data_IF_598367704045
#
_entry.id   IF_598367704045
#
_cell.length_a   1.000
_cell.length_b   1.000
_cell.length_c   1.000
_cell.angle_alpha   90.00
_cell.angle_beta   90.00
_cell.angle_gamma   90.00
#
_symmetry.space_group_name_H-M   'P 1'
#
loop_
_entity.id
_entity.type
_entity.pdbx_description
1 polymer ?
#
# COMPACT_ATOMS: atom_id res chain seq x y z
N UNK A 1 28.24 -6.54 -4.99
CA UNK A 1 27.71 -5.80 -6.01
C UNK A 1 29.25 -4.30 -5.76
N UNK A 2 29.81 -4.24 -7.10
CA UNK A 2 30.89 -3.42 -7.25
C UNK A 2 30.63 -1.96 -7.09
N UNK A 3 30.67 -1.44 -6.41
CA UNK A 3 30.98 0.02 -6.31
C UNK A 3 30.71 1.53 -7.44
N UNK A 4 31.25 0.76 -8.79
CA UNK A 4 30.44 1.62 -9.67
C UNK A 4 29.43 1.55 -10.16
N UNK A 5 28.68 -0.40 -9.93
CA UNK A 5 27.26 -0.38 -10.76
C UNK A 5 26.35 0.66 -9.42
N UNK A 6 26.98 0.66 -7.83
CA UNK A 6 25.73 1.31 -7.38
C UNK A 6 25.80 3.06 -7.55
N UNK A 7 27.19 3.34 -7.92
CA UNK A 7 27.36 4.77 -8.55
C UNK A 7 26.60 5.10 -10.01
N UNK A 8 26.68 4.64 -10.58
CA UNK A 8 25.60 4.18 -11.97
C UNK A 8 23.95 4.18 -11.68
N UNK A 9 23.78 3.26 -10.45
CA UNK A 9 22.72 3.40 -10.30
C UNK A 9 22.05 4.35 -9.35
N UNK A 10 22.38 5.16 -8.65
CA UNK A 10 22.50 6.58 -8.07
C UNK A 10 22.04 7.61 -8.58
N UNK A 11 23.33 7.67 -9.79
CA UNK A 11 23.39 8.43 -10.96
C UNK A 11 21.82 8.72 -11.67
N UNK A 12 21.27 7.94 -11.52
CA UNK A 12 19.79 7.42 -12.33
C UNK A 12 18.58 7.97 -11.36
N UNK A 13 18.70 8.11 -10.43
CA UNK A 13 17.84 8.48 -9.64
C UNK A 13 17.09 10.13 -9.74
N UNK A 14 15.91 10.49 -9.33
CA UNK A 14 15.28 11.55 -9.14
C UNK A 14 15.82 12.47 -7.66
N UNK A 15 15.57 13.37 -7.43
CA UNK A 15 16.63 14.07 -6.39
C UNK A 15 15.57 13.37 -5.06
N UNK A 16 13.87 13.55 -5.22
CA UNK A 16 13.10 12.87 -4.31
C UNK A 16 13.32 11.39 -4.18
N UNK A 17 13.69 10.69 -4.75
CA UNK A 17 14.28 9.00 -5.07
C UNK A 17 15.31 8.80 -4.09
N UNK A 18 16.06 10.03 -4.63
CA UNK A 18 17.53 10.19 -4.02
C UNK A 18 17.26 9.93 -2.19
N UNK A 19 16.49 11.08 -1.71
CA UNK A 19 16.21 11.83 -0.56
C UNK A 19 15.53 10.33 0.26
N UNK A 20 14.41 9.86 -0.17
CA UNK A 20 13.97 8.92 0.28
C UNK A 20 14.55 7.90 0.50
N UNK A 21 15.88 7.20 -0.39
CA UNK A 21 16.69 6.41 -0.37
C UNK A 21 17.86 6.55 0.58
N UNK A 22 17.96 7.52 1.08
CA UNK A 22 19.51 7.77 2.17
C UNK A 22 18.48 7.98 3.02
N UNK A 23 17.10 8.33 3.66
CA UNK A 23 16.23 8.10 4.57
C UNK A 23 15.75 6.48 4.98
N UNK A 24 15.80 5.78 3.61
CA UNK A 24 15.76 4.34 4.20
C UNK A 24 16.83 3.63 4.67
N UNK A 25 18.02 4.09 3.99
CA UNK A 25 19.23 3.44 4.58
C UNK A 25 20.09 4.21 5.51
N UNK A 26 19.52 5.39 5.98
CA UNK A 26 19.65 5.37 7.28
C UNK A 26 19.17 5.31 8.41
N UNK A 27 17.66 4.31 7.97
CA UNK A 27 17.09 4.39 9.60
C UNK A 27 16.10 5.39 10.03
N UNK A 28 16.37 6.68 9.17
CA UNK A 28 16.01 8.14 9.74
C UNK A 28 14.70 8.67 9.12
N UNK A 29 13.85 9.89 9.54
CA UNK A 29 13.36 10.33 8.91
C UNK A 29 13.52 11.56 7.69
N UNK A 30 12.66 12.01 6.86
CA UNK A 30 12.97 13.27 6.10
C UNK A 30 12.00 14.21 6.16
N UNK A 31 11.89 15.35 6.08
CA UNK A 31 11.05 16.73 5.20
C UNK A 31 11.26 16.67 3.90
N UNK A 32 9.95 16.73 3.13
CA UNK A 32 9.75 16.72 1.61
C UNK A 32 9.16 18.32 1.59
N UNK A 33 9.21 19.28 0.94
CA UNK A 33 8.82 20.57 0.55
C UNK A 33 8.28 20.82 -0.58
N UNK A 34 7.50 21.47 -1.47
CA UNK A 34 7.08 21.82 -2.63
C UNK A 34 6.00 22.69 -2.56
N UNK A 35 6.07 23.37 -3.60
CA UNK A 35 4.99 24.27 -3.77
C UNK A 35 3.81 23.66 -3.83
N UNK A 36 2.77 24.67 -2.86
CA UNK A 36 1.63 23.93 -2.65
C UNK A 36 0.65 23.67 -3.98
N UNK A 37 0.84 23.84 -5.01
CA UNK A 37 0.29 23.49 -6.53
C UNK A 37 0.48 22.11 -6.97
N UNK A 38 1.89 21.99 -6.77
CA UNK A 38 2.42 20.34 -6.82
C UNK A 38 2.86 19.31 -5.22
N UNK A 39 2.12 19.53 -4.71
CA UNK A 39 1.99 18.73 -3.06
C UNK A 39 1.24 17.62 -3.77
N UNK A 40 0.02 17.39 -4.00
CA UNK A 40 -0.52 16.60 -4.62
C UNK A 40 -0.30 15.02 -5.46
N UNK A 41 0.71 15.79 -6.48
CA UNK A 41 1.71 15.67 -7.25
C UNK A 41 3.18 15.08 -6.87
N UNK A 42 3.98 15.41 -6.10
CA UNK A 42 4.89 14.62 -5.02
C UNK A 42 4.40 13.96 -4.05
N UNK A 43 3.19 14.00 -3.65
CA UNK A 43 2.40 12.71 -2.85
C UNK A 43 2.27 12.07 -3.59
N UNK A 44 1.58 11.76 -5.09
CA UNK A 44 1.44 10.35 -5.89
C UNK A 44 2.61 10.49 -6.34
N UNK A 45 4.03 10.63 -6.61
CA UNK A 45 4.92 10.13 -7.18
C UNK A 45 5.64 9.29 -6.09
N UNK A 46 5.76 9.87 -4.68
CA UNK A 46 6.15 8.93 -3.58
C UNK A 46 5.55 7.43 -3.01
N UNK A 47 4.10 7.71 -3.46
CA UNK A 47 2.92 6.81 -3.64
C UNK A 47 3.01 5.74 -4.30
N UNK A 48 3.50 5.93 -5.69
CA UNK A 48 4.06 4.81 -6.59
C UNK A 48 5.34 4.38 -6.58
N UNK A 49 5.92 5.42 -6.26
CA UNK A 49 7.91 5.19 -6.20
C UNK A 49 7.73 4.16 -4.59
N UNK A 50 7.53 3.99 -4.17
CA UNK A 50 7.20 3.24 -2.35
C UNK A 50 7.33 1.51 -3.11
N UNK A 51 5.92 0.99 -4.35
CA UNK A 51 6.19 -0.34 -4.33
C UNK A 51 6.65 -0.34 -5.32
N UNK A 52 7.10 0.42 -6.70
CA UNK A 52 8.07 0.19 -7.38
C UNK A 52 9.23 0.18 -7.38
N UNK A 53 9.68 1.27 -6.74
CA UNK A 53 11.60 0.92 -6.65
C UNK A 53 11.94 0.19 -5.53
N UNK A 54 10.95 0.30 -4.52
CA UNK A 54 11.41 -0.23 -2.89
C UNK A 54 10.69 -1.16 -2.94
N UNK A 55 10.12 -1.68 -3.19
CA UNK A 55 8.75 -2.75 -2.44
C UNK A 55 8.34 -2.34 -1.49
N UNK A 56 7.76 -1.77 -0.74
CA UNK A 56 7.32 -1.03 0.33
C UNK A 56 6.29 -0.25 0.23
N UNK A 57 5.26 -0.91 1.32
CA UNK A 57 4.58 -0.17 1.41
C UNK A 57 4.01 1.22 1.88
N UNK A 58 3.38 2.00 0.83
CA UNK A 58 2.81 3.60 1.65
C UNK A 58 1.39 3.65 2.17
N UNK A 59 1.43 4.24 2.73
CA UNK A 59 0.23 4.78 3.56
C UNK A 59 0.08 6.77 3.73
N UNK A 60 -0.84 7.31 3.23
CA UNK A 60 -0.57 8.50 3.59
C UNK A 60 -1.75 8.99 3.92
N UNK A 61 -1.67 10.06 4.82
CA UNK A 61 -2.29 10.87 5.97
C UNK A 61 -2.17 12.06 6.02
N UNK A 62 -3.60 12.69 5.56
CA UNK A 62 -3.68 14.26 5.59
C UNK A 62 -4.42 14.72 6.31
N UNK A 63 -3.18 15.74 7.22
CA UNK A 63 -3.26 16.95 8.28
C UNK A 63 -4.01 17.96 8.07
N UNK A 64 -4.47 18.41 8.93
CA UNK A 64 -5.60 19.40 9.49
C UNK A 64 -5.23 19.72 10.63
N UNK A 65 -5.65 21.51 10.95
CA UNK A 65 -6.10 21.45 12.53
C UNK A 65 -7.03 20.84 12.75
N UNK A 66 -7.95 20.26 12.56
CA UNK A 66 -9.25 19.62 13.15
C UNK A 66 -8.84 17.63 13.35
N UNK A 67 -7.66 16.94 12.17
CA UNK A 67 -7.13 15.89 12.62
C UNK A 67 -7.34 15.62 13.87
N UNK A 68 -7.77 14.54 14.70
CA UNK A 68 -8.07 13.81 15.92
C UNK A 68 -6.33 12.81 15.82
N UNK A 69 -6.13 12.35 16.95
CA UNK A 69 -5.13 11.43 17.27
C UNK A 69 -5.54 9.77 16.08
N UNK A 70 -6.73 9.50 16.34
CA UNK A 70 -7.41 8.49 15.48
C UNK A 70 -7.54 8.38 13.79
N UNK A 71 -7.85 10.07 13.56
CA UNK A 71 -8.17 10.10 12.42
C UNK A 71 -6.34 10.36 11.74
N UNK A 72 -5.28 10.50 12.55
CA UNK A 72 -4.03 10.33 12.44
C UNK A 72 -3.60 9.05 12.27
N UNK A 73 -4.14 8.10 12.36
CA UNK A 73 -3.66 6.66 12.81
C UNK A 73 -4.73 5.55 11.96
N UNK A 74 -5.56 6.07 11.55
CA UNK A 74 -6.50 5.00 11.41
C UNK A 74 -5.71 4.43 9.53
N UNK A 75 -5.21 5.44 8.54
CA UNK A 75 -4.90 5.29 7.82
C UNK A 75 -3.74 4.88 7.06
N UNK A 76 -3.09 4.81 8.19
CA UNK A 76 -2.00 4.33 8.31
C UNK A 76 -2.42 2.78 8.45
N UNK A 77 -2.97 1.53 8.79
CA UNK A 77 -3.29 0.51 8.83
C UNK A 77 -3.90 0.19 7.96
N UNK A 78 -3.43 -1.17 7.49
CA UNK A 78 -3.33 -2.33 6.65
C UNK A 78 -3.81 -3.63 7.41
N UNK A 79 -4.76 -3.73 6.77
CA UNK A 79 -5.30 -5.30 6.95
C UNK A 79 -4.58 -6.53 6.55
N UNK A 80 -4.20 -7.17 7.48
CA UNK A 80 -3.42 -8.41 6.92
C UNK A 80 -4.31 -9.05 6.63
N UNK A 81 -4.44 -9.73 5.15
CA UNK A 81 -5.01 -10.92 4.59
C UNK A 81 -4.24 -12.00 5.21
N UNK A 82 -5.08 -12.74 6.34
CA UNK A 82 -4.31 -13.94 6.32
C UNK A 82 -4.10 -14.57 4.80
N UNK A 83 -3.39 -15.70 4.37
CA UNK A 83 -3.72 -16.19 3.28
C UNK A 83 -4.57 -17.36 3.96
N UNK A 84 -5.66 -17.35 3.52
CA UNK A 84 -6.37 -18.54 4.25
C UNK A 84 -5.41 -19.70 4.09
N UNK A 85 -5.63 -20.70 4.62
CA UNK A 85 -5.41 -22.13 4.44
C UNK A 85 -5.98 -22.44 3.52
N UNK A 86 -5.38 -22.63 2.55
CA UNK A 86 -6.60 -23.72 1.23
C UNK A 86 -6.64 -24.62 1.51
N UNK A 87 -7.65 -25.06 2.11
CA UNK A 87 -8.72 -26.42 2.19
C UNK A 87 -8.96 -26.54 0.85
N UNK A 88 -8.56 -27.37 0.15
CA UNK A 88 -9.43 -28.54 -0.69
C UNK A 88 -8.34 -29.43 -1.54
N UNK A 89 -7.38 -29.59 -0.97
CA UNK A 89 -6.68 -31.03 -1.91
C UNK A 89 -7.66 -32.50 -1.60
N UNK A 90 -8.65 -32.02 -2.94
CA UNK A 90 -9.70 -33.38 -3.51
C UNK A 90 -8.65 -34.84 -3.34
N UNK A 91 -8.32 -35.35 -2.47
CA UNK A 91 -7.94 -36.45 -2.36
C UNK A 91 -8.97 -37.53 -3.20
N UNK A 92 -8.70 -38.44 -3.58
CA UNK A 92 -9.32 -39.19 -4.76
C UNK A 92 -9.70 -40.35 -3.54
N UNK A 93 -11.32 -40.71 -4.32
CA UNK A 93 -11.66 -41.99 -3.48
C UNK A 93 -10.71 -43.45 -3.62
N UNK A 94 -10.34 -44.22 -2.99
CA UNK A 94 -10.35 -45.53 -3.18
C UNK A 94 -11.00 -46.39 -2.88
N UNK A 95 -11.65 -47.33 -3.33
CA UNK A 95 -12.77 -48.07 -3.87
C UNK A 95 -12.25 -49.29 -2.46
N UNK A 96 -13.17 -49.95 -2.18
CA UNK A 96 -13.00 -51.20 -1.59
C UNK A 96 -11.98 -52.72 -2.02
N UNK A 97 -11.74 -52.90 -1.22
CA UNK A 97 -12.12 -54.69 -1.06
C UNK A 97 -10.61 -55.15 0.10
N UNK A 98 -10.96 -55.53 1.05
CA UNK A 98 -11.41 -57.09 1.62
C UNK A 98 -9.89 -57.34 2.23
N UNK A 99 -9.88 -57.68 3.67
CA UNK A 99 -8.65 -58.60 4.65
C UNK A 99 -8.94 -57.82 6.08
N UNK A 100 -9.81 -59.13 6.43
CA UNK A 100 -10.31 -59.07 7.81
C UNK A 100 -8.82 -58.89 8.67
N UNK A 101 -9.25 -58.26 9.54
CA UNK A 101 -8.64 -58.68 11.24
C UNK A 101 -9.29 -58.01 12.40
N UNK A 102 -9.65 -58.77 13.22
CA UNK A 102 -10.46 -58.79 14.54
C UNK A 102 -9.84 -58.19 15.74
N UNK A 103 -9.34 -56.64 16.15
CA UNK A 103 -9.50 -56.78 17.60
C UNK A 103 -9.86 -55.37 17.87
N UNK A 104 -10.45 -55.05 18.78
CA UNK A 104 -11.51 -53.96 18.77
C UNK A 104 -10.62 -52.94 19.95
N UNK A 105 -11.39 -51.43 19.70
CA UNK A 105 -11.45 -50.76 21.05
C UNK A 105 -12.54 -49.88 20.64
N UNK A 106 -13.88 -49.43 21.36
CA UNK A 106 -14.60 -48.46 21.26
C UNK A 106 -14.01 -46.79 21.66
N UNK A 107 -14.76 -45.82 21.67
CA UNK A 107 -14.98 -45.03 22.19
C UNK A 107 -15.78 -44.46 21.36
N UNK A 108 -17.20 -44.37 21.91
CA UNK A 108 -18.61 -43.62 21.27
C UNK A 108 -18.78 -42.45 22.98
N UNK A 109 -18.74 -41.33 22.46
CA UNK A 109 -19.41 -40.16 23.23
C UNK A 109 -19.59 -38.87 22.15
N UNK A 110 -20.98 -39.37 21.50
CA UNK A 110 -22.21 -39.20 21.48
C UNK A 110 -22.31 -37.18 20.86
N UNK A 111 -22.95 -37.19 19.76
CA UNK A 111 -23.91 -36.02 19.46
C UNK A 111 -24.66 -36.06 20.67
N UNK A 112 -24.77 -34.75 20.61
CA UNK A 112 -26.62 -34.18 20.26
C UNK A 112 -26.36 -32.15 20.91
N UNK A 113 -26.79 -31.60 19.68
CA UNK A 113 -27.47 -30.10 19.78
C UNK A 113 -27.10 -29.10 20.70
N UNK A 114 -27.15 -27.76 19.93
CA UNK A 114 -28.19 -27.23 19.53
C UNK A 114 -27.86 -26.09 17.95
N UNK A 115 -28.89 -26.04 17.51
CA UNK A 115 -28.59 -24.68 16.36
C UNK A 115 -29.15 -23.21 17.63
N UNK A 116 -28.57 -22.48 17.64
CA UNK A 116 -29.12 -20.96 17.86
C UNK A 116 -28.12 -20.40 16.98
N UNK A 117 -29.51 -19.57 16.16
CA UNK A 117 -29.11 -18.30 15.23
C UNK A 117 -28.45 -17.29 16.13
N UNK A 118 -27.52 -16.91 16.14
CA UNK A 118 -27.01 -15.53 16.38
C UNK A 118 -25.87 -15.51 15.53
N UNK A 119 -26.01 -13.77 14.54
CA UNK A 119 -25.54 -12.74 13.92
C UNK A 119 -24.47 -13.37 14.90
N UNK A 120 -23.38 -13.64 14.47
CA UNK A 120 -21.99 -13.39 14.55
C UNK A 120 -21.35 -12.69 13.46
N UNK A 121 -21.34 -11.51 13.35
CA UNK A 121 -20.10 -10.95 12.34
C UNK A 121 -19.20 -10.61 13.90
N UNK A 122 -18.41 -11.78 13.35
CA UNK A 122 -17.47 -12.34 14.24
C UNK A 122 -15.79 -11.72 13.10
N UNK A 123 -15.97 -10.40 13.44
CA UNK A 123 -15.07 -9.49 12.74
C UNK A 123 -14.04 -10.12 12.62
N UNK A 124 -13.10 -10.85 11.53
CA UNK A 124 -12.12 -10.97 11.75
C UNK A 124 -11.28 -10.15 11.41
N UNK A 125 -11.09 -9.36 12.74
CA UNK A 125 -9.98 -8.25 14.02
C UNK A 125 -8.82 -9.06 13.26
N UNK A 126 -8.27 -8.82 11.82
CA UNK A 126 -7.04 -8.65 11.24
C UNK A 126 -6.09 -8.02 11.80
N UNK A 127 -5.08 -8.64 12.11
CA UNK A 127 -3.68 -8.02 12.92
C UNK A 127 -3.40 -6.68 12.06
N UNK A 128 -3.92 -5.50 12.23
CA UNK A 128 -3.57 -4.32 11.43
C UNK A 128 -1.83 -4.03 11.10
N UNK A 129 -1.35 -4.04 10.04
CA UNK A 129 -0.26 -3.80 10.23
C UNK A 129 0.04 -2.32 9.82
N UNK A 130 1.27 -1.60 10.65
CA UNK A 130 1.79 -0.14 9.74
C UNK A 130 2.43 -0.26 8.44
N UNK A 131 1.94 0.67 7.54
CA UNK A 131 2.62 0.92 6.47
C UNK A 131 4.04 1.09 6.63
N UNK A 132 5.16 0.69 5.83
CA UNK A 132 6.34 1.05 5.30
C UNK A 132 7.11 2.28 5.61
N UNK A 133 6.26 2.97 4.52
CA UNK A 133 6.40 4.35 4.14
C UNK A 133 5.34 5.06 4.58
N UNK A 134 5.20 6.10 5.36
CA UNK A 134 4.05 7.24 5.90
C UNK A 134 4.36 8.20 5.37
N UNK A 135 3.67 8.96 4.98
CA UNK A 135 3.80 10.68 4.52
C UNK A 135 2.25 10.88 5.12
N UNK A 136 2.77 11.91 5.95
CA UNK A 136 2.56 12.87 6.74
C UNK A 136 2.21 14.29 6.17
N UNK A 137 1.07 14.65 5.36
CA UNK A 137 0.83 15.54 4.33
C UNK A 137 0.49 16.77 5.30
N UNK A 138 0.89 18.11 5.41
CA UNK A 138 0.49 18.99 5.75
C UNK A 138 0.73 19.11 7.54
N UNK A 139 1.98 18.41 7.78
CA UNK A 139 1.72 17.64 9.21
C UNK A 139 2.21 19.06 10.36
N UNK A 140 2.63 19.88 9.50
CA UNK A 140 2.49 21.77 10.72
C UNK A 140 1.18 22.27 10.69
N UNK A 141 0.15 21.73 10.11
CA UNK A 141 -1.42 22.74 10.30
C UNK A 141 -1.89 21.71 11.28
N UNK A 142 -1.24 20.51 11.64
CA UNK A 142 -1.86 19.64 12.69
C UNK A 142 -1.89 20.37 13.95
N UNK A 143 -2.23 19.74 15.04
CA UNK A 143 -2.74 20.34 16.59
C UNK A 143 -0.95 19.72 17.25
N UNK A 144 -0.81 20.25 18.01
CA UNK A 144 0.47 19.83 19.26
C UNK A 144 0.38 18.07 19.28
N UNK A 145 -0.68 17.68 19.84
CA UNK A 145 -1.10 16.54 20.23
C UNK A 145 -0.20 15.22 18.70
N UNK A 146 -1.17 15.91 17.96
CA UNK A 146 -0.75 15.29 16.56
C UNK A 146 0.94 14.98 16.02
N UNK A 147 1.36 16.31 16.37
CA UNK A 147 2.82 16.19 15.76
C UNK A 147 3.42 15.30 17.00
N UNK A 148 3.16 15.27 18.51
CA UNK A 148 3.67 14.99 19.50
C UNK A 148 3.42 13.25 19.12
N UNK A 149 1.75 12.93 18.37
CA UNK A 149 2.40 11.63 18.28
C UNK A 149 2.89 10.72 17.39
N UNK A 150 3.50 12.05 16.22
CA UNK A 150 4.14 11.77 15.17
C UNK A 150 5.69 11.56 15.11
N UNK A 151 5.91 12.56 16.79
CA UNK A 151 7.28 12.37 17.18
C UNK A 151 7.32 10.67 17.86
N UNK A 152 6.42 10.27 19.13
CA UNK A 152 6.34 8.96 19.40
C UNK A 152 6.51 8.36 18.42
N UNK A 153 5.94 7.65 17.36
CA UNK A 153 6.19 7.00 16.61
C UNK A 153 7.12 7.08 16.11
N UNK A 154 8.13 7.80 15.50
CA UNK A 154 9.44 8.19 15.13
C UNK A 154 9.99 6.98 15.85
N UNK A 155 10.00 8.06 17.61
CA UNK A 155 11.08 7.57 18.38
C UNK A 155 10.91 5.83 18.66
N UNK A 156 10.01 5.81 19.14
CA UNK A 156 9.28 4.11 20.00
C UNK A 156 9.06 3.12 18.60
N UNK A 157 8.81 3.49 17.47
CA UNK A 157 8.26 2.76 16.43
C UNK A 157 7.14 2.13 16.78
N UNK A 158 6.36 2.89 18.02
CA UNK A 158 5.31 2.32 17.67
C UNK A 158 3.72 3.38 18.21
N UNK A 159 2.77 3.04 18.13
CA UNK A 159 1.79 3.98 18.28
C UNK A 159 0.34 2.70 19.11
N UNK A 160 -0.42 3.36 19.64
CA UNK A 160 -1.81 3.14 20.71
C UNK A 160 -2.82 3.61 19.38
N UNK A 161 -3.59 2.77 19.39
CA UNK A 161 -4.81 3.04 19.15
C UNK A 161 -6.01 3.33 20.48
N UNK A 162 -7.06 4.16 19.89
CA UNK A 162 -8.16 4.43 21.33
C UNK A 162 -8.85 3.20 22.16
N UNK A 163 -8.52 2.21 21.17
CA UNK A 163 -8.79 1.14 21.44
C UNK A 163 -7.56 -0.18 22.42
N UNK A 164 -6.49 0.45 22.66
CA UNK A 164 -5.44 0.27 23.17
C UNK A 164 -4.59 -0.73 22.34
N UNK A 165 -5.04 -1.12 21.42
CA UNK A 165 -3.84 -1.75 20.70
C UNK A 165 -2.78 -1.12 20.34
N UNK A 166 -1.81 -1.77 20.40
CA UNK A 166 -0.77 -1.82 19.95
C UNK A 166 0.24 -2.13 18.80
N UNK A 167 0.71 -1.24 17.99
CA UNK A 167 0.90 -1.39 16.28
C UNK A 167 2.55 -1.19 16.55
N UNK A 168 3.08 -1.94 15.94
CA UNK A 168 4.75 -2.07 15.84
C UNK A 168 4.76 -1.53 14.62
N UNK A 169 5.36 -0.23 14.31
CA UNK A 169 6.33 -0.47 12.47
C UNK A 169 7.14 -1.02 12.40
N UNK A 170 7.14 -1.62 10.90
CA UNK A 170 8.07 -2.61 10.15
C UNK A 170 9.57 -2.06 10.95
N UNK A 171 10.57 -3.06 10.46
CA UNK A 171 12.48 -3.08 10.33
C UNK A 171 12.57 -1.69 9.79
N UNK A 172 11.58 -1.58 8.35
CA UNK A 172 11.89 -0.89 6.97
C UNK A 172 10.79 0.15 7.28
N UNK A 173 10.72 1.27 8.30
CA UNK A 173 9.97 2.47 8.66
C UNK A 173 10.28 3.66 8.17
N UNK A 174 10.00 4.23 7.39
CA UNK A 174 10.04 5.85 7.20
C UNK A 174 8.65 6.52 7.33
N UNK A 175 9.14 7.88 7.64
CA UNK A 175 8.27 8.58 7.73
C UNK A 175 8.32 9.87 7.14
N UNK A 176 7.95 10.25 5.86
CA UNK A 176 7.52 11.66 5.47
C UNK A 176 7.05 12.50 5.77
N UNK A 177 7.57 14.04 6.18
CA UNK A 177 6.61 15.02 6.16
C UNK A 177 6.44 15.73 5.54
N UNK A 178 5.54 15.71 4.79
CA UNK A 178 5.01 16.27 3.17
C UNK A 178 4.99 17.64 3.58
N UNK A 179 5.25 18.85 2.79
CA UNK A 179 4.93 20.38 3.15
C UNK A 179 4.40 21.10 2.15
N UNK A 180 3.39 21.71 1.83
CA UNK A 180 3.02 22.47 0.65
C UNK A 180 3.69 23.58 0.82
N UNK A 181 4.99 24.30 0.79
CA UNK A 181 5.46 25.61 1.40
C UNK A 181 6.81 25.92 0.93
N UNK A 182 6.48 27.20 0.28
CA UNK A 182 7.13 27.89 -0.37
C UNK A 182 7.99 28.67 0.21
N UNK A 183 7.80 29.18 1.40
CA UNK A 183 8.13 30.14 2.76
C UNK A 183 8.13 30.02 3.95
N UNK A 184 9.22 29.83 4.91
CA UNK A 184 9.95 29.17 5.87
C UNK A 184 9.05 29.19 7.10
N UNK A 185 7.67 30.10 6.97
CA UNK A 185 6.26 29.53 7.89
C UNK A 185 5.77 29.07 9.27
N UNK A 186 5.99 27.66 9.18
CA UNK A 186 5.72 27.05 9.45
C UNK A 186 6.42 25.68 10.17
N UNK A 187 7.15 26.18 10.85
CA UNK A 187 8.14 24.94 12.45
C UNK A 187 7.10 24.21 12.64
N UNK A 188 6.73 22.62 11.89
CA UNK A 188 7.33 21.64 12.99
C UNK A 188 7.96 21.86 14.17
N UNK A 189 7.35 22.17 15.54
CA UNK A 189 7.90 21.91 16.77
C UNK A 189 9.31 21.43 16.66
N UNK A 190 10.51 22.21 16.94
CA UNK A 190 11.86 22.14 16.69
C UNK A 190 12.22 20.88 17.42
N UNK A 191 11.61 20.30 18.36
CA UNK A 191 11.26 18.41 18.83
C UNK A 191 11.36 17.65 17.96
N UNK A 192 10.17 17.87 17.19
CA UNK A 192 9.82 17.10 15.97
C UNK A 192 10.62 17.24 14.96
N UNK A 193 11.36 18.72 14.18
CA UNK A 193 11.80 18.60 13.46
C UNK A 193 13.37 18.02 13.84
N UNK A 194 14.18 17.95 15.07
CA UNK A 194 15.35 17.45 15.83
C UNK A 194 15.44 16.07 15.40
N UNK A 195 14.51 14.97 15.03
CA UNK A 195 14.29 13.45 14.62
C UNK A 195 14.10 13.27 13.34
N UNK A 196 14.11 14.54 12.05
CA UNK A 196 14.38 14.14 10.67
C UNK A 196 16.07 14.44 10.00
N UNK A 197 16.41 13.35 9.38
CA UNK A 197 17.99 13.67 8.81
C UNK A 197 18.09 14.79 7.99
N UNK A 198 17.12 14.72 6.92
CA UNK A 198 17.30 15.87 5.82
C UNK A 198 15.84 16.55 5.63
N UNK A 199 15.91 17.78 5.14
CA UNK A 199 14.99 18.62 4.74
C UNK A 199 15.08 18.75 3.32
N UNK A 200 14.48 18.08 2.34
CA UNK A 200 14.59 18.32 0.51
C UNK A 200 13.11 19.27 -0.08
N UNK A 201 13.94 20.27 -0.69
CA UNK A 201 12.93 21.26 -1.58
C UNK A 201 12.67 20.51 -3.15
N UNK A 202 11.58 19.95 -3.43
CA UNK A 202 11.40 20.02 -4.78
C UNK A 202 11.06 21.06 -5.40
N UNK A 203 11.23 21.67 -6.44
CA UNK A 203 10.51 22.45 -6.87
C UNK A 203 10.02 22.35 -8.35
N UNK A 204 8.93 22.97 -8.33
CA UNK A 204 7.93 23.01 -9.75
C UNK A 204 8.21 22.04 -10.76
N UNK A 205 9.43 23.01 -11.12
CA UNK A 205 9.99 22.84 -12.59
C UNK A 205 10.71 21.57 -12.85
N UNK A 206 11.05 20.68 -11.93
CA UNK A 206 11.89 19.40 -12.00
C UNK A 206 11.02 18.11 -12.58
N UNK A 207 9.77 18.15 -12.82
CA UNK A 207 8.75 17.51 -13.25
C UNK A 207 8.18 15.79 -12.39
N UNK A 208 7.88 15.42 -12.52
CA UNK A 208 6.96 14.32 -11.92
C UNK A 208 7.29 13.15 -12.17
N UNK A 209 8.06 12.49 -12.82
CA UNK A 209 8.99 11.29 -13.20
C UNK A 209 7.92 9.75 -13.35
N UNK A 210 7.41 9.52 -12.33
CA UNK A 210 6.61 8.38 -11.83
C UNK A 210 5.49 8.83 -12.27
N UNK A 211 4.90 10.12 -11.83
CA UNK A 211 3.12 10.44 -12.14
C UNK A 211 3.14 10.41 -13.61
N UNK A 212 4.08 11.06 -13.97
CA UNK A 212 4.57 10.90 -15.88
C UNK A 212 4.15 9.54 -16.71
N UNK A 213 5.17 8.47 -16.05
CA UNK A 213 5.17 7.04 -16.29
C UNK A 213 3.79 6.63 -16.00
N UNK A 214 2.63 6.51 -15.38
CA UNK A 214 1.63 6.25 -14.91
C UNK A 214 0.35 6.73 -15.81
N UNK A 215 0.39 7.72 -16.38
CA UNK A 215 -0.63 8.83 -17.31
C UNK A 215 -0.21 8.27 -18.81
N UNK A 216 1.45 7.90 -19.68
CA UNK A 216 1.77 7.15 -20.40
C UNK A 216 1.48 6.06 -20.53
N UNK A 217 1.27 4.87 -19.25
CA UNK A 217 0.77 3.79 -19.63
C UNK A 217 -0.82 3.53 -19.40
N UNK A 218 -1.59 4.44 -18.96
CA UNK A 218 -2.73 4.03 -19.21
C UNK A 218 -3.41 5.34 -20.26
N UNK A 219 -2.70 5.79 -21.09
CA UNK A 219 -3.11 6.52 -22.00
C UNK A 219 -2.96 4.99 -23.35
N UNK A 220 -1.75 4.35 -22.96
CA UNK A 220 -1.21 3.29 -24.42
C UNK A 220 -2.40 2.46 -23.84
N UNK A 221 -3.17 1.89 -23.08
CA UNK A 221 -3.84 0.67 -22.75
C UNK A 221 -5.51 1.21 -23.44
N UNK A 222 -5.67 2.54 -23.09
CA UNK A 222 -7.29 3.01 -23.92
C UNK A 222 -6.68 3.07 -25.30
N UNK A 223 -5.53 3.30 -25.73
CA UNK A 223 -5.49 3.29 -27.30
C UNK A 223 -5.60 2.27 -28.21
N UNK A 224 -4.64 0.98 -27.14
CA UNK A 224 -4.59 -0.61 -27.29
C UNK A 224 -6.47 -1.19 -27.34
N UNK A 225 -7.00 -1.08 -26.67
CA UNK A 225 -8.75 -1.15 -26.80
C UNK A 225 -9.27 -0.63 -27.88
N UNK A 226 -9.15 0.20 -28.25
CA UNK A 226 -9.46 1.18 -29.35
C UNK A 226 -9.16 0.67 -30.67
N UNK A 227 -8.17 -0.20 -30.85
CA UNK A 227 -7.88 -0.75 -31.98
C UNK A 227 -8.64 -1.89 -32.97
N UNK A 228 -9.60 -2.34 -31.43
CA UNK A 228 -10.04 -3.34 -31.98
C UNK A 228 -11.28 -3.40 -32.90
N UNK A 229 -11.10 -3.29 -34.71
CA UNK A 229 -11.78 -3.22 -35.46
C UNK A 229 -12.52 -4.71 -35.75
N UNK A 230 -13.75 -5.04 -35.84
CA UNK A 230 -14.48 -6.27 -35.90
C UNK A 230 -14.74 -6.21 -37.35
N UNK A 231 -13.73 -6.52 -38.20
CA UNK A 231 -14.01 -6.91 -39.95
C UNK A 231 -15.18 -8.10 -39.73
N UNK A 232 -16.35 -7.34 -40.27
CA UNK A 232 -17.46 -8.73 -40.69
C UNK A 232 -17.11 -8.66 -41.78
N UNK A 233 -16.57 -9.94 -42.36
CA UNK A 233 -16.20 -10.52 -43.80
C UNK A 233 -17.92 -10.62 -43.88
N UNK A 234 -18.82 -10.32 -45.23
CA UNK A 234 -19.79 -10.35 -45.26
C UNK A 234 -19.88 -11.38 -46.71
N UNK A 235 -19.85 -12.57 -46.13
CA UNK A 235 -19.71 -13.93 -47.07
C UNK A 235 -21.25 -13.93 -48.33
N UNK A 236 -21.15 -13.44 -49.20
CA UNK A 236 -22.07 -13.12 -50.40
C UNK A 236 -22.13 -14.49 -50.73
N UNK A 237 -22.70 -16.09 -50.72
CA UNK A 237 -23.00 -16.82 -51.40
C UNK A 237 -24.54 -16.79 -52.08
N UNK A 238 -24.06 -16.02 -53.47
CA UNK A 238 -25.90 -16.13 -54.28
C UNK A 238 -25.59 -18.11 -54.97
N UNK A 239 -26.64 -17.67 -54.25
CA UNK A 239 -27.14 -19.65 -54.70
C UNK A 239 -27.61 -19.53 -55.97
N UNK A 240 -27.02 -20.79 -56.71
CA UNK A 240 -27.53 -21.10 -58.09
C UNK A 240 -29.48 -21.73 -57.72
N UNK A 241 -30.28 -21.26 -58.80
CA UNK A 241 -31.79 -22.39 -59.11
C UNK A 241 -31.77 -22.70 -60.35
N UNK A 242 -32.30 -23.77 -60.54
CA UNK A 242 -32.18 -24.55 -61.74
C UNK A 242 -33.99 -24.35 -62.48
N UNK A 243 -33.27 -25.19 -63.17
CA UNK A 243 -34.83 -24.48 -64.83
C UNK A 243 -36.52 -25.09 -64.69
N UNK A 244 -36.94 -24.33 -65.12
CA UNK A 244 -38.50 -25.26 -65.59
C UNK A 244 -39.88 -24.71 -65.01
N UNK A 245 -40.37 -23.52 -65.40
CA UNK A 245 -41.92 -24.29 -66.79
C UNK A 245 -42.42 -23.00 -66.99
#
# INVERSE_FOLDING_TARGET
MDGEHISDLVHQLNDVELAVLLSLVAGKHCILTTEPECLELLRQQIELLGPAVFGLTVATVQCTPDTTLDDFIEPLLFDETRPSPSSHGISPVNNRESGESYFGTRNRSSLLRTSSQGTHHESTSGIRKLANIIIAQDLDLASNQVQTQALELIRTKRFCTSKKNFHCAPNRFLLIALLGKPNDESSLSSHLCDYFFISHHHPSDEGFPEVEREVESEQSDVDSLASVVIRKEVYVRSSRFPEDA
#
